data_IF_074196701675
#
_entry.id   IF_074196701675
#
_cell.length_a   1.000
_cell.length_b   1.000
_cell.length_c   1.000
_cell.angle_alpha   90.00
_cell.angle_beta   90.00
_cell.angle_gamma   90.00
#
_symmetry.space_group_name_H-M   'P 1'
#
loop_
_entity.id
_entity.type
_entity.pdbx_description
1 polymer ?
#
# COMPACT_ATOMS: atom_id res chain seq x y z
N UNK A 1 -3.28 -14.93 -14.41
CA UNK A 1 -3.29 -14.22 -13.39
C UNK A 1 -3.27 -12.97 -13.18
N UNK A 2 -4.11 -11.97 -12.47
CA UNK A 2 -3.33 -10.97 -11.85
C UNK A 2 -2.76 -10.92 -10.62
N UNK A 3 -2.08 -9.87 -10.62
CA UNK A 3 -1.45 -9.67 -9.41
C UNK A 3 -2.66 -9.97 -7.88
N UNK A 4 -3.48 -9.33 -7.96
CA UNK A 4 -4.79 -9.29 -7.34
C UNK A 4 -5.48 -10.02 -7.03
N UNK A 5 -5.93 -10.75 -8.10
CA UNK A 5 -6.78 -11.97 -8.45
C UNK A 5 -6.55 -13.26 -7.24
N UNK A 6 -8.06 -13.03 -6.30
CA UNK A 6 -7.99 -14.31 -5.20
C UNK A 6 -6.76 -13.98 -3.91
N UNK A 7 -6.33 -12.49 -3.86
CA UNK A 7 -5.49 -12.17 -3.02
C UNK A 7 -6.21 -11.65 -2.04
N UNK A 8 -6.20 -11.48 -0.73
CA UNK A 8 -6.29 -10.44 0.32
C UNK A 8 -5.69 -8.68 0.18
N UNK A 9 -6.09 -7.83 0.20
CA UNK A 9 -5.27 -6.45 0.10
C UNK A 9 -6.06 -5.68 1.55
N UNK A 10 -4.81 -5.04 1.61
CA UNK A 10 -4.75 -4.07 2.91
C UNK A 10 -4.35 -2.81 2.07
N UNK A 11 -5.25 -1.92 2.43
CA UNK A 11 -5.37 -0.58 1.37
C UNK A 11 -4.87 0.76 2.71
N UNK A 12 -4.11 1.09 2.84
CA UNK A 12 -3.28 2.20 3.35
C UNK A 12 -3.49 3.38 2.52
N UNK A 13 -4.47 4.05 2.56
CA UNK A 13 -4.77 5.35 1.04
C UNK A 13 -4.02 6.60 2.21
N UNK A 14 -3.84 7.38 1.39
CA UNK A 14 -3.69 9.14 2.24
C UNK A 14 -4.78 10.32 1.75
N UNK A 15 -4.90 10.82 2.94
CA UNK A 15 -5.09 11.71 2.92
C UNK A 15 -5.39 12.81 1.82
N UNK A 16 -4.16 12.71 1.99
CA UNK A 16 -3.31 14.00 0.67
C UNK A 16 -3.02 13.30 -0.80
N UNK A 17 -2.81 12.15 -0.32
CA UNK A 17 -2.97 11.50 -2.00
C UNK A 17 -4.04 10.41 -2.30
N UNK A 18 -4.16 9.36 -2.46
CA UNK A 18 -5.35 8.58 -2.82
C UNK A 18 -5.82 7.68 -1.48
N UNK A 19 -7.41 8.19 -1.15
CA UNK A 19 -7.88 7.95 0.04
C UNK A 19 -8.44 6.57 -0.27
N UNK A 20 -8.29 5.55 0.98
CA UNK A 20 -8.89 4.23 1.29
C UNK A 20 -9.92 3.95 0.24
N UNK A 21 -10.65 4.96 0.54
CA UNK A 21 -12.24 4.29 -0.53
C UNK A 21 -11.88 4.39 -1.80
N UNK A 22 -11.08 5.19 -2.41
CA UNK A 22 -11.40 5.29 -3.94
C UNK A 22 -9.84 4.25 -4.42
N UNK A 23 -9.46 3.25 -3.73
CA UNK A 23 -8.68 2.32 -3.97
C UNK A 23 -9.55 1.27 -3.96
N UNK A 24 -10.29 1.11 -3.12
CA UNK A 24 -11.34 -0.10 -2.78
C UNK A 24 -11.85 -0.08 -3.81
N UNK A 25 -12.38 0.52 -4.47
CA UNK A 25 -13.56 0.42 -5.56
C UNK A 25 -12.69 -0.19 -6.82
N UNK A 26 -11.50 0.71 -6.91
CA UNK A 26 -10.32 -0.52 -7.75
C UNK A 26 -10.48 -1.31 -7.82
N UNK A 27 -9.41 -1.73 -6.51
CA UNK A 27 -9.13 -3.16 -6.29
C UNK A 27 -10.04 -4.31 -6.34
N UNK A 28 -10.96 -3.90 -6.04
CA UNK A 28 -12.38 -4.63 -6.15
C UNK A 28 -11.84 -5.35 -7.35
N UNK A 29 -12.55 -4.65 -8.67
CA UNK A 29 -12.67 -5.04 -9.58
C UNK A 29 -11.33 -6.16 -10.34
N UNK A 30 -10.30 -5.99 -9.90
CA UNK A 30 -9.51 -7.07 -10.45
C UNK A 30 -9.50 -8.50 -9.63
N UNK A 31 -10.61 -8.71 -8.92
CA UNK A 31 -11.08 -9.85 -7.93
C UNK A 31 -10.21 -10.16 -6.45
N UNK A 32 -9.99 -8.62 -5.91
CA UNK A 32 -9.70 -8.49 -4.81
C UNK A 32 -10.29 -8.71 -3.57
N UNK A 33 -10.34 -9.57 -2.68
CA UNK A 33 -11.08 -9.15 -1.63
C UNK A 33 -10.13 -8.30 -0.34
N UNK A 34 -10.79 -7.17 0.01
CA UNK A 34 -10.35 -5.82 0.79
C UNK A 34 -10.47 -6.54 2.18
N UNK A 35 -9.19 -6.56 3.20
CA UNK A 35 -9.88 -7.26 4.13
C UNK A 35 -9.75 -5.94 5.52
N UNK A 36 -8.41 -5.04 4.80
CA UNK A 36 -8.54 -3.69 5.77
C UNK A 36 -8.68 -2.75 4.61
N UNK A 37 -9.18 -1.52 5.14
CA UNK A 37 -8.96 -0.15 4.10
C UNK A 37 -8.93 0.44 5.22
N UNK A 38 -7.76 1.91 6.05
CA UNK A 38 -7.62 2.96 5.91
C UNK A 38 -6.86 3.85 5.14
N UNK A 39 -7.14 5.26 5.53
CA UNK A 39 -6.75 6.63 5.31
C UNK A 39 -6.08 7.23 6.24
N UNK A 40 -4.78 7.25 5.89
CA UNK A 40 -4.09 8.01 6.68
C UNK A 40 -3.66 9.56 6.61
N UNK A 41 -3.01 10.37 7.85
CA UNK A 41 -2.68 11.60 7.35
C UNK A 41 -1.40 11.49 8.00
N UNK A 42 -0.50 11.40 6.77
CA UNK A 42 1.40 11.58 7.33
C UNK A 42 1.36 12.79 8.10
N UNK A 43 0.86 13.81 7.93
CA UNK A 43 1.39 14.92 8.96
C UNK A 43 1.30 14.70 10.03
N UNK A 44 0.18 13.69 10.93
CA UNK A 44 -0.54 13.41 11.88
C UNK A 44 -0.06 12.47 12.43
N UNK A 45 0.65 11.73 11.62
CA UNK A 45 1.76 10.00 12.29
C UNK A 45 2.67 10.82 12.97
N UNK A 46 3.18 9.69 14.01
CA UNK A 46 4.43 10.08 14.88
C UNK A 46 5.46 9.75 14.72
N UNK A 47 6.49 10.39 14.87
CA UNK A 47 7.82 11.07 14.59
C UNK A 47 7.84 10.09 12.76
N UNK A 48 6.83 10.86 12.19
CA UNK A 48 7.28 10.02 10.36
C UNK A 48 6.77 8.81 10.04
N UNK A 49 6.35 7.65 11.29
CA UNK A 49 5.96 6.66 10.94
C UNK A 49 5.06 6.37 10.72
N UNK A 50 4.76 5.55 9.55
CA UNK A 50 3.22 4.85 9.05
C UNK A 50 2.49 4.96 10.48
N UNK A 51 1.09 5.22 10.65
CA UNK A 51 0.21 4.91 11.57
C UNK A 51 0.23 3.57 12.53
N UNK A 52 0.44 3.36 13.89
CA UNK A 52 1.10 2.80 14.69
C UNK A 52 -0.27 1.70 14.34
N UNK A 53 -1.69 2.31 14.75
CA UNK A 53 -2.58 1.36 14.63
C UNK A 53 -2.53 0.69 13.43
N UNK A 54 -2.61 1.08 12.08
CA UNK A 54 -2.35 0.65 11.00
C UNK A 54 -0.89 -0.74 11.06
N UNK A 55 0.02 -0.13 11.53
CA UNK A 55 0.90 -1.40 11.89
C UNK A 55 0.11 -2.45 12.74
N UNK A 56 -0.32 -2.00 13.73
CA UNK A 56 -0.80 -3.43 14.44
C UNK A 56 -1.77 -4.19 13.37
N UNK A 57 -2.69 -3.35 12.71
CA UNK A 57 -3.98 -4.33 11.91
C UNK A 57 -2.81 -5.20 10.56
N UNK A 58 -1.57 -4.39 10.25
CA UNK A 58 -1.05 -5.29 8.70
C UNK A 58 -0.23 -6.68 9.82
N UNK A 59 0.48 -6.56 10.90
CA UNK A 59 0.46 -7.41 11.80
C UNK A 59 0.05 -8.42 11.91
N UNK A 60 -1.16 -8.36 12.67
CA UNK A 60 -2.26 -9.07 12.94
C UNK A 60 -2.63 -9.80 11.45
N UNK A 61 -3.38 -8.75 9.98
CA UNK A 61 -3.60 -9.90 9.00
C UNK A 61 -2.64 -10.54 8.80
N UNK A 62 -1.19 -10.54 8.93
CA UNK A 62 -0.57 -11.26 8.33
C UNK A 62 -0.08 -12.92 9.03
N UNK A 63 -0.52 -12.42 10.21
CA UNK A 63 -0.37 -13.88 10.91
C UNK A 63 -1.98 -14.26 10.79
N UNK A 64 -2.87 -13.86 10.53
CA UNK A 64 -4.13 -14.24 10.04
C UNK A 64 -4.20 -15.01 9.11
N UNK A 65 -3.69 -14.30 8.02
CA UNK A 65 -4.07 -15.28 6.79
C UNK A 65 -3.15 -15.56 5.80
N UNK A 66 -2.13 -15.21 6.59
CA UNK A 66 -0.69 -15.72 5.78
C UNK A 66 0.19 -14.59 4.94
N UNK A 67 1.36 -14.30 5.18
CA UNK A 67 2.09 -12.92 4.35
C UNK A 67 2.19 -13.29 2.83
N UNK A 68 2.27 -14.68 2.15
CA UNK A 68 1.77 -14.93 1.24
C UNK A 68 0.96 -14.66 0.69
N UNK A 69 -0.33 -14.78 1.07
CA UNK A 69 -1.85 -14.28 0.64
C UNK A 69 -2.52 -13.26 0.25
N UNK A 70 -1.67 -11.96 0.82
CA UNK A 70 -1.91 -10.53 1.17
C UNK A 70 -0.91 -9.81 0.22
N UNK A 71 -1.40 -8.46 -0.34
CA UNK A 71 -0.87 -7.77 -0.66
C UNK A 71 -1.51 -6.07 -0.29
N UNK A 72 -0.22 -5.23 -0.06
CA UNK A 72 -0.96 -4.15 0.62
C UNK A 72 -0.79 -3.02 -0.86
N UNK A 73 -1.67 -2.25 -0.92
CA UNK A 73 -1.61 -1.39 -2.25
C UNK A 73 -1.56 0.08 -1.18
N UNK A 74 -0.77 0.90 -1.46
CA UNK A 74 -0.68 2.13 -0.84
C UNK A 74 -1.19 3.56 -1.85
N UNK A 75 -1.70 4.71 -0.95
CA UNK A 75 -2.05 5.91 -1.69
C UNK A 75 -1.68 7.26 -1.36
N UNK A 76 -0.13 7.02 -1.11
CA UNK A 76 0.89 7.85 -0.22
C UNK A 76 0.75 9.35 -1.24
N UNK A 77 0.98 10.22 -1.05
CA UNK A 77 0.68 11.52 -1.60
C UNK A 77 1.99 11.85 -2.40
N UNK A 78 3.47 11.05 -1.97
CA UNK A 78 4.77 11.69 -2.36
C UNK A 78 5.69 9.98 -2.30
N UNK A 79 6.59 10.41 -2.77
CA UNK A 79 7.69 9.10 -3.14
C UNK A 79 8.34 8.84 -1.54
N UNK A 80 8.52 9.68 -0.15
CA UNK A 80 9.22 9.86 0.72
C UNK A 80 7.64 8.83 1.72
N UNK A 81 6.66 9.69 1.63
CA UNK A 81 6.09 8.64 2.25
C UNK A 81 4.93 7.10 1.84
N UNK A 82 5.45 6.82 0.55
CA UNK A 82 5.54 5.80 0.01
C UNK A 82 6.18 4.83 0.35
N UNK A 83 7.75 5.37 -0.13
CA UNK A 83 8.83 4.28 0.67
C UNK A 83 8.98 4.22 1.75
N UNK A 84 8.15 4.97 2.85
CA UNK A 84 8.49 4.72 4.32
C UNK A 84 7.43 3.65 4.44
N UNK A 85 6.40 3.65 3.71
CA UNK A 85 4.98 2.66 4.14
C UNK A 85 5.45 1.53 3.69
N UNK A 86 5.84 1.25 2.04
CA UNK A 86 6.52 0.28 1.83
C UNK A 86 7.57 -0.84 2.91
N UNK A 87 8.89 0.05 2.96
CA UNK A 87 9.51 -0.43 4.03
C UNK A 87 9.10 -1.23 5.11
N UNK A 88 8.10 -0.34 5.92
CA UNK A 88 7.32 -0.95 6.87
C UNK A 88 6.67 -1.93 6.85
N UNK A 89 6.19 -2.51 6.00
CA UNK A 89 5.25 -3.53 5.80
C UNK A 89 6.07 -4.79 5.02
N UNK A 90 7.15 -4.38 4.72
CA UNK A 90 8.72 -5.42 4.29
C UNK A 90 8.89 -5.61 5.14
N UNK A 91 10.16 -4.73 5.57
CA UNK A 91 11.90 -4.77 6.04
C UNK A 91 11.44 -4.56 7.64
N UNK A 92 10.18 -4.37 7.83
CA UNK A 92 9.73 -3.29 9.17
C UNK A 92 9.73 -2.15 9.05
N UNK A 93 9.71 -0.98 10.52
CA UNK A 93 9.10 0.16 10.74
C UNK A 93 11.46 0.65 11.02
N UNK A 94 10.99 1.45 10.21
CA UNK A 94 12.53 2.37 9.85
C UNK A 94 12.40 3.50 10.88
N UNK A 95 11.45 4.15 11.83
CA UNK A 95 11.42 5.15 12.71
C UNK A 95 11.25 4.38 14.02
N UNK A 96 11.52 2.74 14.07
CA UNK A 96 11.02 2.53 15.32
C UNK A 96 10.08 2.98 16.66
N UNK A 97 9.03 2.94 15.80
CA UNK A 97 8.34 3.61 16.60
C UNK A 97 7.31 2.82 17.05
N UNK A 98 7.06 1.78 16.41
CA UNK A 98 5.51 1.11 16.12
C UNK A 98 5.82 -0.94 16.07
N UNK A 99 4.60 -1.33 16.54
CA UNK A 99 4.33 -2.90 16.49
C UNK A 99 5.48 -3.63 15.16
N UNK A 100 5.47 -2.98 14.08
CA UNK A 100 6.22 -3.67 13.09
C UNK A 100 8.18 -3.22 13.16
N UNK A 101 8.39 -2.79 13.95
CA UNK A 101 9.62 -2.51 14.84
C UNK A 101 10.33 -3.83 14.04
N UNK A 102 11.22 -4.12 13.56
CA UNK A 102 11.68 -5.56 13.90
C UNK A 102 11.47 -6.44 12.83
N UNK A 103 10.18 -6.39 12.39
CA UNK A 103 9.39 -7.61 11.77
C UNK A 103 9.34 -7.35 10.38
N UNK A 104 10.13 -8.38 9.79
CA UNK A 104 10.21 -8.52 8.79
C UNK A 104 9.07 -9.74 8.00
N UNK A 105 7.94 -8.97 7.35
CA UNK A 105 6.83 -9.73 6.76
C UNK A 105 6.90 -10.25 6.12
N UNK A 106 8.07 -8.80 5.15
CA UNK A 106 8.43 -9.59 3.19
C UNK A 106 7.00 -9.32 2.43
N UNK A 107 6.05 -8.71 3.15
CA UNK A 107 4.77 -8.15 1.91
C UNK A 107 4.55 -8.15 0.97
N UNK A 108 3.80 -8.73 -0.30
CA UNK A 108 4.00 -7.45 -1.70
C UNK A 108 3.07 -6.47 -1.53
N UNK A 109 4.05 -5.14 -2.04
CA UNK A 109 3.73 -3.89 -1.44
C UNK A 109 3.20 -3.35 -2.94
N UNK A 110 2.48 -2.56 -3.68
CA UNK A 110 2.52 -1.63 -4.60
C UNK A 110 1.47 -0.38 -3.99
N UNK A 111 1.94 0.36 -5.08
CA UNK A 111 1.22 2.22 -5.09
C UNK A 111 -0.19 1.98 -5.79
N UNK A 112 -1.24 2.25 -5.71
CA UNK A 112 -2.27 2.13 -6.54
C UNK A 112 -1.83 3.05 -8.26
N UNK A 113 -1.10 3.49 -8.34
CA UNK A 113 -1.18 4.66 -9.69
C UNK A 113 0.59 3.81 -10.01
N UNK A 114 0.66 2.65 -9.82
CA UNK A 114 2.08 2.09 -10.21
C UNK A 114 1.30 1.21 -11.71
N UNK A 115 2.09 0.96 -12.78
CA UNK A 115 1.49 0.12 -13.68
C UNK A 115 0.99 -1.30 -13.45
N UNK A 116 1.45 -1.90 -12.26
CA UNK A 116 1.19 -3.25 -11.85
C UNK A 116 -0.29 -3.30 -11.58
N UNK A 117 -1.06 -2.32 -10.91
CA UNK A 117 -2.11 -2.21 -10.14
C UNK A 117 -2.89 -1.43 -10.94
N UNK A 118 -2.40 -0.15 -12.17
CA UNK A 118 -3.49 0.68 -12.29
C UNK A 118 -3.87 -0.51 -13.88
N UNK A 119 -2.76 -1.06 -14.66
CA UNK A 119 -3.22 -1.90 -15.85
C UNK A 119 -4.08 -3.14 -15.49
N UNK A 120 -3.87 -3.72 -14.24
CA UNK A 120 -5.16 -4.28 -13.95
C UNK A 120 -6.52 -4.67 -13.33
N UNK A 121 -6.57 -2.96 -12.74
CA UNK A 121 -7.99 -2.65 -12.20
C UNK A 121 -8.72 -2.27 -13.61
N UNK A 122 -10.15 -2.15 -13.49
CA UNK A 122 -11.26 -1.53 -14.51
C UNK A 122 -10.85 -0.09 -14.91
N UNK A 123 -10.21 0.22 -16.03
CA UNK A 123 -10.01 1.68 -16.34
C UNK A 123 -10.66 2.57 -16.35
N UNK A 124 -12.28 2.46 -16.24
CA UNK A 124 -13.37 3.39 -16.20
C UNK A 124 -13.51 3.67 -14.52
N UNK A 125 -13.64 3.00 -13.81
CA UNK A 125 -13.42 2.92 -12.39
C UNK A 125 -12.10 3.73 -11.73
N UNK A 126 -10.87 3.18 -12.44
CA UNK A 126 -9.88 4.10 -11.97
C UNK A 126 -10.12 5.89 -12.26
N UNK A 127 -10.44 5.56 -13.64
CA UNK A 127 -10.82 7.05 -14.19
C UNK A 127 -11.76 7.98 -13.39
N UNK A 128 -12.92 7.55 -13.07
CA UNK A 128 -13.71 7.86 -11.67
C UNK A 128 -12.70 8.51 -10.42
N UNK A 129 -12.05 7.10 -9.92
CA UNK A 129 -12.05 7.20 -8.70
C UNK A 129 -10.87 7.98 -8.31
N UNK A 130 -9.93 8.31 -9.41
CA UNK A 130 -8.13 8.42 -9.07
C UNK A 130 -7.32 8.97 -10.11
N UNK A 131 -8.02 8.80 -11.22
CA UNK A 131 -7.00 9.76 -12.20
C UNK A 131 -7.40 11.57 -12.17
N UNK A 132 -8.13 12.21 -11.44
CA UNK A 132 -7.92 13.62 -11.29
C UNK A 132 -7.10 13.99 -10.17
N UNK A 133 -7.04 12.99 -9.36
CA UNK A 133 -5.62 13.11 -7.78
C UNK A 133 -4.84 12.65 -8.48
N UNK A 134 -4.11 11.32 -9.45
CA UNK A 134 -2.86 10.77 -10.27
C UNK A 134 -2.15 12.36 -10.60
N UNK A 135 -3.06 12.92 -11.10
CA UNK A 135 -2.73 14.35 -11.74
C UNK A 135 -1.74 15.24 -10.89
N UNK A 136 -2.17 15.41 -9.68
CA UNK A 136 -1.42 16.62 -8.66
C UNK A 136 0.01 15.36 -8.32
N UNK A 137 0.14 14.23 -8.57
CA UNK A 137 1.19 13.09 -7.35
C UNK A 137 2.48 13.12 -8.32
N UNK A 138 3.38 13.00 -7.65
CA UNK A 138 4.62 12.49 -8.93
C UNK A 138 4.71 10.96 -8.51
N UNK A 139 4.21 10.51 -9.78
CA UNK A 139 3.76 8.95 -9.79
C UNK A 139 5.28 8.40 -10.41
N UNK A 140 6.62 9.39 -10.99
CA UNK A 140 7.44 8.67 -11.24
C UNK A 140 8.74 8.71 -10.02
N UNK A 141 8.39 9.61 -9.27
CA UNK A 141 9.10 9.32 -7.51
C UNK A 141 8.55 8.71 -6.64
N UNK A 142 7.77 8.05 -6.80
CA UNK A 142 6.72 7.00 -6.08
C UNK A 142 7.24 5.82 -6.52
N UNK A 143 7.48 5.65 -8.10
CA UNK A 143 7.58 4.44 -8.48
C UNK A 143 9.40 4.20 -8.07
N UNK A 144 10.01 5.32 -8.34
CA UNK A 144 11.63 5.39 -7.60
C UNK A 144 11.88 4.91 -6.65
N UNK A 145 11.18 5.46 -5.66
CA UNK A 145 11.07 5.10 -4.10
C UNK A 145 10.42 3.85 -3.77
N UNK A 146 9.70 3.27 -4.61
CA UNK A 146 8.87 1.85 -3.73
C UNK A 146 9.66 0.77 -4.55
N UNK A 147 10.08 1.42 -5.76
CA UNK A 147 10.85 -0.70 -6.99
C UNK A 147 12.40 -0.94 -6.08
N UNK A 148 12.71 -0.22 -5.41
CA UNK A 148 14.31 -0.71 -4.81
C UNK A 148 13.70 -2.00 -3.45
N UNK A 149 12.75 -1.02 -2.83
CA UNK A 149 12.27 -1.33 -1.50
C UNK A 149 11.46 -2.93 -1.71
N UNK A 150 10.45 -3.05 -2.52
CA UNK A 150 9.99 -3.92 -3.34
C UNK A 150 10.74 -5.28 -3.83
N UNK A 151 12.19 -5.07 -4.74
CA UNK A 151 13.24 -5.89 -5.21
C UNK A 151 13.77 -6.42 -3.94
N UNK A 152 13.90 -5.59 -2.99
CA UNK A 152 14.87 -6.35 -2.08
C UNK A 152 14.47 -6.94 -0.56
N UNK A 153 12.98 -6.63 -0.46
CA UNK A 153 12.16 -6.62 0.66
C UNK A 153 11.19 -7.74 0.48
N UNK A 154 10.55 -7.86 -0.47
CA UNK A 154 9.12 -8.22 -0.68
C UNK A 154 9.48 -9.88 -0.78
N UNK A 155 8.94 -10.85 -0.38
CA UNK A 155 9.18 -12.25 -0.12
C UNK A 155 8.31 -13.37 -1.20
N UNK A 156 7.15 -12.51 -1.56
CA UNK A 156 6.53 -13.56 -1.68
C UNK A 156 5.78 -12.95 -3.31
N UNK A 157 6.80 -12.01 -4.14
CA UNK A 157 6.19 -11.51 -6.03
C UNK A 157 6.88 -12.66 -6.52
#
# INVERSE_FOLDING_TARGET
MSLLQGKKVIIIGDRDGIPGPAIEECVKTAGAEVVFSSTECFVWTSAGAMDLENQKRVKEFAEKYGAENLVVVLGAAEGEAAGLAAETVTNGDPTFAGPLTGVQLGLSVFHVCEPEIKDIVDESVYDEQISMMEMVLDVDDIINEMAPIREDFCKYL
#
